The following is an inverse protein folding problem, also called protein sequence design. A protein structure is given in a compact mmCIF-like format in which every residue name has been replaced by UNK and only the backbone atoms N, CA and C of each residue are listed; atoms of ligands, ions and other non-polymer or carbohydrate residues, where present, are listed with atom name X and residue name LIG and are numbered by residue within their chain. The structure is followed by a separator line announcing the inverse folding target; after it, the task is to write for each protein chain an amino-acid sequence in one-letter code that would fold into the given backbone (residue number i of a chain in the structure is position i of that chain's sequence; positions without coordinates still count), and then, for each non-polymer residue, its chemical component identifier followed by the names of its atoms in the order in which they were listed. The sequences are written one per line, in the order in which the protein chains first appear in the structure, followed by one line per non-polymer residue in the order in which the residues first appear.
data_IF_277835617823
#
_entry.id   IF_277835617823
#
_cell.length_a   1.000
_cell.length_b   1.000
_cell.length_c   1.000
_cell.angle_alpha   90.00
_cell.angle_beta   90.00
_cell.angle_gamma   90.00
#
_symmetry.space_group_name_H-M   'P 1'
#
loop_
_entity.id
_entity.type
_entity.pdbx_description
1 polymer ?
#
# COMPACT_ATOMS: atom_id res chain seq x y z
N UNK A 1 -2.14 -8.77 28.47
CA UNK A 1 -1.18 -8.27 27.06
C UNK A 1 -2.60 -7.83 25.95
N UNK A 2 -2.84 -7.23 25.89
CA UNK A 2 -3.92 -6.67 24.73
C UNK A 2 -3.43 -6.08 23.93
N UNK A 3 -2.17 -6.43 22.80
CA UNK A 3 -2.01 -5.29 21.72
C UNK A 3 -2.92 -5.88 20.67
N UNK A 4 -3.46 -4.77 19.74
CA UNK A 4 -4.30 -5.44 18.37
C UNK A 4 -3.38 -6.03 17.72
N UNK A 5 -2.58 -5.70 17.16
CA UNK A 5 -1.71 -6.77 16.54
C UNK A 5 -0.60 -6.85 17.00
N UNK A 6 0.57 -6.23 17.28
CA UNK A 6 1.78 -6.73 17.05
C UNK A 6 2.11 -6.26 19.09
N UNK A 7 2.76 -7.75 19.69
CA UNK A 7 3.15 -7.83 21.36
C UNK A 7 4.65 -7.87 21.12
N UNK A 8 5.99 -7.01 21.45
CA UNK A 8 7.12 -7.15 21.28
C UNK A 8 7.28 -6.92 22.78
N UNK A 9 8.79 -7.96 22.73
CA UNK A 9 9.14 -8.18 24.23
C UNK A 9 9.75 -6.67 24.26
N UNK A 10 9.84 -6.18 25.41
CA UNK A 10 10.80 -4.88 25.71
C UNK A 10 11.20 -4.91 27.43
N UNK A 11 12.40 -5.12 27.20
CA UNK A 11 13.80 -4.57 28.76
C UNK A 11 13.20 -3.25 29.16
N UNK A 12 12.82 -2.38 28.51
CA UNK A 12 12.66 -0.67 28.86
C UNK A 12 11.72 -0.57 29.25
N UNK A 13 10.18 -1.33 28.92
CA UNK A 13 8.78 -0.93 29.31
C UNK A 13 8.72 -1.54 30.57
N UNK A 14 7.98 -1.24 31.87
CA UNK A 14 7.60 -2.00 33.07
C UNK A 14 6.87 -2.99 33.08
N UNK A 15 5.56 -3.11 31.91
CA UNK A 15 5.12 -4.10 31.57
C UNK A 15 6.34 -5.23 30.94
N UNK A 16 7.13 -5.26 30.81
CA UNK A 16 8.06 -6.34 29.90
C UNK A 16 8.09 -6.09 28.17
N UNK A 17 6.71 -5.62 27.94
CA UNK A 17 5.96 -5.39 26.65
C UNK A 17 6.04 -4.11 25.58
N UNK A 18 6.06 -3.76 24.87
CA UNK A 18 5.59 -2.93 23.96
C UNK A 18 4.38 -3.18 22.96
N UNK A 19 3.77 -1.91 22.45
CA UNK A 19 2.85 -2.59 21.10
C UNK A 19 3.40 -2.00 19.92
N UNK A 20 3.48 -2.69 18.96
CA UNK A 20 3.66 -2.19 17.35
C UNK A 20 2.64 -2.50 16.66
N UNK A 21 2.39 -1.43 15.63
CA UNK A 21 1.90 -1.42 13.94
C UNK A 21 2.54 -2.40 13.15
N UNK A 22 2.24 -2.46 12.12
CA UNK A 22 2.70 -2.73 10.99
C UNK A 22 2.78 -1.31 10.33
N UNK A 23 4.03 -1.07 9.73
CA UNK A 23 4.74 0.42 9.34
C UNK A 23 4.03 0.77 7.93
N UNK A 24 3.85 2.12 8.00
CA UNK A 24 3.55 2.54 6.60
C UNK A 24 1.92 2.72 6.57
N UNK A 25 1.26 1.84 7.61
CA UNK A 25 -0.02 1.93 6.96
C UNK A 25 -1.13 2.35 8.64
N UNK A 26 -0.31 1.81 9.38
CA UNK A 26 -0.85 2.19 10.65
C UNK A 26 -0.44 2.79 11.77
N UNK A 27 -0.76 3.29 12.61
CA UNK A 27 -0.23 4.18 13.75
C UNK A 27 -0.68 3.48 15.25
N UNK A 28 0.15 3.78 15.84
CA UNK A 28 -0.43 3.52 17.33
C UNK A 28 -1.44 4.50 17.87
N UNK A 29 -2.55 4.08 18.66
CA UNK A 29 -3.18 5.00 19.44
C UNK A 29 -2.51 5.72 20.78
N UNK A 30 -2.93 6.65 21.07
CA UNK A 30 -2.51 7.30 22.52
C UNK A 30 -2.94 6.50 23.91
N UNK A 31 -3.10 5.11 23.67
CA UNK A 31 -3.66 4.46 24.38
C UNK A 31 -2.36 2.88 24.47
N UNK A 32 -1.22 3.05 23.65
CA UNK A 32 -0.64 2.14 22.92
C UNK A 32 -1.09 0.50 23.28
N UNK A 33 -1.99 0.66 22.66
CA UNK A 33 -2.38 -0.81 22.50
C UNK A 33 -3.14 -1.27 21.25
N UNK A 34 -3.99 -0.24 20.80
CA UNK A 34 -4.24 -0.02 19.63
C UNK A 34 -4.03 0.41 18.60
N UNK A 35 -4.17 -0.13 17.05
CA UNK A 35 -3.48 0.48 15.97
C UNK A 35 -4.96 1.14 15.15
N UNK A 36 -4.64 1.91 14.34
CA UNK A 36 -5.39 2.85 13.76
C UNK A 36 -4.71 2.45 12.36
N UNK A 37 -5.86 3.06 11.36
CA UNK A 37 -5.53 2.81 9.99
C UNK A 37 -4.87 4.12 9.65
N UNK A 38 -3.86 4.59 8.84
CA UNK A 38 -3.72 5.61 8.50
C UNK A 38 -4.73 6.02 7.31
N UNK A 39 -4.96 7.03 7.02
CA UNK A 39 -6.11 8.13 6.13
C UNK A 39 -5.62 8.31 5.00
N UNK A 40 -4.34 8.63 5.18
CA UNK A 40 -3.53 8.99 3.50
C UNK A 40 -2.18 7.72 3.49
N UNK A 41 -2.78 6.81 2.86
CA UNK A 41 -1.41 5.90 2.81
C UNK A 41 -1.19 5.68 0.80
N UNK A 42 0.23 6.13 0.79
CA UNK A 42 0.32 5.82 -0.23
C UNK A 42 0.82 4.30 -0.91
N UNK A 43 -0.24 3.83 -2.31
CA UNK A 43 -0.31 2.76 -2.84
C UNK A 43 0.20 2.97 -3.96
N UNK A 44 1.69 2.52 -3.78
CA UNK A 44 2.07 2.23 -5.41
C UNK A 44 1.59 1.93 -6.74
N UNK A 45 1.54 1.96 -8.13
CA UNK A 45 0.60 1.37 -8.51
C UNK A 45 1.98 0.70 -9.41
N UNK A 46 1.55 -0.52 -9.40
CA UNK A 46 2.39 -1.72 -10.35
C UNK A 46 1.36 -1.94 -11.83
N UNK A 47 3.20 -2.20 -12.99
CA UNK A 47 1.74 -2.56 -14.32
C UNK A 47 2.88 -3.78 -14.25
N UNK A 48 2.14 -4.63 -15.12
CA UNK A 48 2.80 -6.28 -15.68
C UNK A 48 1.76 -5.90 -16.98
N UNK A 49 2.24 -6.57 -18.07
CA UNK A 49 1.85 -6.86 -19.64
C UNK A 49 0.40 -5.45 -20.08
N UNK A 50 -0.63 -6.07 -19.60
CA UNK A 50 -1.82 -4.74 -20.14
C UNK A 50 -2.56 -4.84 -18.92
N UNK A 51 -1.53 -4.90 -17.91
CA UNK A 51 -2.61 -4.76 -16.17
C UNK A 51 -1.98 -3.89 -15.42
N UNK A 52 -2.76 -3.12 -14.92
CA UNK A 52 -2.23 -2.03 -13.59
C UNK A 52 -3.12 -2.54 -12.41
N UNK A 53 -2.03 -2.38 -11.53
CA UNK A 53 -2.65 -3.08 -9.91
C UNK A 53 -2.30 -1.58 -8.91
N UNK A 54 -2.95 -1.74 -7.93
CA UNK A 54 -2.80 -1.12 -6.62
C UNK A 54 -2.08 -2.19 -5.85
N UNK A 55 -0.86 -1.86 -5.50
CA UNK A 55 -0.25 -2.50 -4.22
C UNK A 55 -0.77 -1.74 -2.79
N UNK A 56 -0.87 -2.88 -2.21
CA UNK A 56 -1.45 -2.50 -0.96
C UNK A 56 -0.18 -3.02 0.15
N UNK A 57 0.52 -1.85 0.77
CA UNK A 57 1.54 -2.56 1.87
C UNK A 57 0.80 -3.46 3.26
N UNK A 58 -0.51 -3.55 2.90
CA UNK A 58 -1.45 -3.52 4.31
C UNK A 58 -0.70 -4.94 5.01
N UNK A 59 -0.69 -6.09 3.74
CA UNK A 59 -0.76 -7.60 4.03
C UNK A 59 0.36 -8.09 4.42
N UNK A 60 1.27 -8.22 5.63
CA UNK A 60 2.09 -9.02 5.53
C UNK A 60 1.56 -10.87 5.08
N UNK A 61 2.07 -11.51 4.53
CA UNK A 61 1.64 -12.52 4.06
C UNK A 61 0.49 -12.88 3.44
N UNK A 62 -0.29 -11.76 2.70
CA UNK A 62 -1.16 -11.97 2.06
C UNK A 62 -1.24 -11.56 0.22
N UNK A 63 -1.60 -11.75 -0.68
CA UNK A 63 -1.57 -11.56 -2.02
C UNK A 63 -2.21 -10.17 -2.00
N UNK A 64 -1.02 -8.63 -2.17
CA UNK A 64 -1.27 -7.40 -2.33
C UNK A 64 -1.60 -6.66 -3.40
N UNK A 65 -1.98 -7.01 -4.38
CA UNK A 65 -2.37 -6.55 -5.39
C UNK A 65 -3.70 -6.93 -5.87
N UNK A 66 -4.06 -5.49 -5.73
CA UNK A 66 -5.74 -5.14 -6.45
C UNK A 66 -5.51 -4.94 -8.01
N UNK A 67 -6.31 -5.04 -8.76
CA UNK A 67 -6.56 -4.97 -10.16
C UNK A 67 -7.37 -3.32 -10.23
N UNK A 68 -6.36 -2.87 -11.03
CA UNK A 68 -6.86 -1.23 -11.46
C UNK A 68 -7.74 -1.39 -12.47
N UNK A 69 -9.24 -1.43 -11.88
CA UNK A 69 -10.43 -1.33 -12.78
C UNK A 69 -10.57 0.11 -13.53
N UNK A 70 -10.21 0.06 -15.25
CA UNK A 70 -10.60 1.19 -15.93
C UNK A 70 -10.98 0.69 -17.15
N UNK A 71 -11.68 2.20 -17.69
CA UNK A 71 -12.23 1.63 -19.26
C UNK A 71 -11.19 1.54 -20.59
N UNK A 72 -9.85 1.85 -19.85
CA UNK A 72 -8.71 1.98 -21.02
C UNK A 72 -8.57 0.43 -21.73
N UNK A 73 -8.28 -0.06 -22.65
CA UNK A 73 -8.13 -1.16 -24.12
C UNK A 73 -6.25 -0.94 -23.67
N UNK A 74 -5.73 -1.47 -23.01
CA UNK A 74 -4.22 -1.45 -23.23
C UNK A 74 -3.56 -3.22 -23.64
N UNK A 75 -2.74 -2.75 -24.21
CA UNK A 75 -2.58 -4.20 -25.36
C UNK A 75 -1.13 -4.78 -24.59
N UNK A 76 -0.23 -3.32 -24.68
CA UNK A 76 1.04 -3.25 -23.45
C UNK A 76 1.69 -2.34 -23.15
N UNK A 77 1.80 -2.26 -21.90
CA UNK A 77 2.25 -1.23 -21.15
C UNK A 77 3.93 -0.81 -21.26
N UNK A 78 4.43 0.24 -22.13
CA UNK A 78 5.84 -0.17 -21.49
C UNK A 78 6.23 0.71 -20.60
N UNK A 79 5.59 1.75 -19.82
CA UNK A 79 5.99 3.07 -19.42
C UNK A 79 5.16 3.75 -18.47
N UNK A 80 4.96 3.61 -17.41
CA UNK A 80 4.08 4.90 -16.38
C UNK A 80 4.55 5.96 -15.96
N UNK A 81 3.53 7.19 -15.84
CA UNK A 81 4.20 8.25 -14.65
C UNK A 81 2.60 8.75 -13.88
N UNK A 82 2.98 9.67 -12.91
CA UNK A 82 2.11 9.94 -12.00
C UNK A 82 2.09 11.58 -12.40
N UNK A 83 0.97 12.37 -13.15
CA UNK A 83 0.63 13.81 -12.88
C UNK A 83 -0.23 14.07 -11.70
N UNK A 84 0.55 14.78 -10.67
CA UNK A 84 0.10 14.94 -9.47
C UNK A 84 -0.85 16.44 -9.86
N UNK A 85 -1.18 17.14 -10.70
CA UNK A 85 -1.20 17.98 -10.99
C UNK A 85 -3.00 17.77 -11.56
N UNK A 86 -2.89 16.73 -12.35
CA UNK A 86 -4.55 15.84 -12.70
C UNK A 86 -4.99 14.48 -11.65
N UNK A 87 -4.11 14.68 -10.86
CA UNK A 87 -4.10 13.13 -9.94
C UNK A 87 -4.21 12.43 -10.97
N UNK A 88 -3.44 11.86 -11.95
CA UNK A 88 -3.61 10.79 -13.00
C UNK A 88 -2.67 9.51 -13.17
N UNK A 89 -2.61 8.99 -13.71
CA UNK A 89 -1.68 7.88 -14.00
C UNK A 89 -1.71 8.14 -15.67
N UNK A 90 -0.66 8.32 -16.62
CA UNK A 90 -0.11 7.97 -17.62
C UNK A 90 0.36 6.99 -18.44
N UNK A 91 0.21 6.26 -19.24
CA UNK A 91 0.63 5.27 -19.48
C UNK A 91 0.76 4.92 -20.98
N UNK A 92 2.39 3.88 -21.14
CA UNK A 92 2.62 4.13 -22.66
C UNK A 92 2.10 3.22 -22.85
N UNK A 93 1.13 2.65 -24.37
CA UNK A 93 0.89 1.45 -24.94
C UNK A 93 1.98 1.54 -26.41
N UNK A 94 2.66 0.16 -26.11
CA UNK A 94 3.76 0.19 -27.24
C UNK A 94 3.32 -0.82 -28.64
N UNK A 95 2.43 -1.45 -28.01
CA UNK A 95 2.25 -1.62 -29.35
C UNK A 95 0.74 -1.44 -30.35
N UNK A 96 0.09 -0.71 -29.38
CA UNK A 96 -0.73 0.65 -30.13
C UNK A 96 0.04 2.04 -30.68
N UNK A 97 1.33 2.33 -29.59
CA UNK A 97 1.84 3.34 -30.08
C UNK A 97 0.80 4.74 -29.68
N UNK A 98 0.76 4.58 -28.02
CA UNK A 98 -0.30 5.36 -27.61
C UNK A 98 0.80 5.99 -26.17
N UNK A 99 0.32 7.01 -25.56
CA UNK A 99 0.37 7.64 -24.39
C UNK A 99 -1.25 8.24 -24.25
#
# INVERSE_FOLDING_TARGET
NRCSYLCLLSPSSPSGYTCACPFGVMVLASDLHTCLDLKNVTRPVIVSDNQMYWFSPHKIGQNNLELWRNNLILHKIGDLDYDPAQDAVVVSDVLDNTI
#
